data_IF_071402332375
#
_entry.id   IF_071402332375
#
_cell.length_a   1.000
_cell.length_b   1.000
_cell.length_c   1.000
_cell.angle_alpha   90.00
_cell.angle_beta   90.00
_cell.angle_gamma   90.00
#
_symmetry.space_group_name_H-M   'P 1'
#
loop_
_entity.id
_entity.type
_entity.pdbx_description
1 polymer ?
#
# COMPACT_ATOMS: atom_id res chain seq x y z
N UNK A 1 7.42 24.69 1.88
CA UNK A 1 8.32 24.98 1.09
C UNK A 1 8.08 24.06 0.07
N UNK A 2 9.19 24.91 -1.08
CA UNK A 2 9.05 23.97 -2.51
C UNK A 2 10.38 22.96 -1.95
N UNK A 3 10.11 21.39 -1.94
CA UNK A 3 10.98 20.73 -1.91
C UNK A 3 12.23 20.72 -2.71
N UNK A 4 12.30 21.34 -3.89
CA UNK A 4 13.23 21.42 -5.36
C UNK A 4 14.04 22.77 -4.45
N UNK A 5 14.18 23.15 -3.80
CA UNK A 5 15.46 23.83 -3.46
C UNK A 5 16.29 23.39 -2.89
N UNK A 6 15.72 21.91 -1.56
CA UNK A 6 16.72 21.77 -1.23
C UNK A 6 17.80 20.55 -1.68
N UNK A 7 17.06 20.06 -2.84
CA UNK A 7 17.89 18.72 -3.34
C UNK A 7 17.90 18.75 -5.06
N UNK A 8 18.16 20.36 -5.20
CA UNK A 8 18.40 20.67 -6.86
C UNK A 8 17.15 19.93 -7.81
N UNK A 9 16.17 18.63 -7.80
CA UNK A 9 15.49 17.93 -8.27
C UNK A 9 14.39 17.53 -8.10
N UNK A 10 12.92 17.76 -8.20
CA UNK A 10 11.88 17.40 -7.75
C UNK A 10 11.84 15.83 -8.20
N UNK A 11 11.51 14.73 -6.76
CA UNK A 11 11.55 13.32 -7.08
C UNK A 11 10.07 13.04 -8.02
N UNK A 12 10.63 11.81 -8.37
CA UNK A 12 9.84 10.89 -9.48
C UNK A 12 8.38 10.27 -8.18
N UNK A 13 7.70 9.84 -8.62
CA UNK A 13 6.54 9.37 -7.43
C UNK A 13 6.12 7.87 -8.63
N UNK A 14 6.15 6.81 -7.91
CA UNK A 14 5.45 5.73 -8.46
C UNK A 14 4.60 5.20 -7.20
N UNK A 15 3.27 5.47 -7.61
CA UNK A 15 2.23 5.17 -6.44
C UNK A 15 1.75 3.69 -7.12
N UNK A 16 1.73 2.63 -6.32
CA UNK A 16 1.50 1.09 -6.48
C UNK A 16 0.21 1.05 -5.47
N UNK A 17 -0.80 0.61 -6.82
CA UNK A 17 -2.53 0.53 -6.78
C UNK A 17 -2.83 -0.97 -7.23
N UNK A 18 -1.80 -2.06 -6.99
CA UNK A 18 -2.29 -3.23 -7.92
C UNK A 18 -2.93 -3.89 -6.78
N UNK A 19 -2.76 -3.73 -5.43
CA UNK A 19 -3.37 -4.82 -4.33
C UNK A 19 -5.20 -4.95 -4.50
N UNK A 20 -5.20 -6.30 -4.29
CA UNK A 20 -6.59 -6.70 -4.41
C UNK A 20 -7.56 -6.41 -3.06
N UNK A 21 -7.19 -6.22 -2.22
CA UNK A 21 -7.75 -5.68 -0.85
C UNK A 21 -8.97 -6.63 -0.57
N UNK A 22 -8.73 -7.98 -0.47
CA UNK A 22 -9.82 -9.21 -0.15
C UNK A 22 -10.25 -8.91 1.29
N UNK A 23 -8.85 -8.51 2.39
CA UNK A 23 -9.77 -8.52 3.62
C UNK A 23 -10.79 -7.56 4.54
N UNK A 24 -10.54 -6.45 3.41
CA UNK A 24 -12.31 -5.34 4.07
C UNK A 24 -13.55 -5.64 2.55
N UNK A 25 -13.52 -7.35 2.91
CA UNK A 25 -14.69 -8.14 2.36
C UNK A 25 -15.81 -7.27 3.38
N UNK A 26 -17.04 -7.32 3.06
CA UNK A 26 -17.62 -6.97 1.47
C UNK A 26 -17.41 -5.65 0.55
N UNK A 27 -17.16 -4.78 1.18
CA UNK A 27 -17.14 -3.61 0.52
C UNK A 27 -15.35 -3.68 -0.31
N UNK A 28 -14.41 -3.75 -0.08
CA UNK A 28 -13.26 -4.63 -1.31
C UNK A 28 -13.32 -5.64 -1.89
N UNK A 29 -13.62 -5.29 -3.67
CA UNK A 29 -13.95 -6.60 -4.63
C UNK A 29 -12.97 -6.46 -5.37
N UNK A 30 -13.00 -7.78 -6.53
CA UNK A 30 -11.85 -8.52 -7.24
C UNK A 30 -12.30 -6.70 -8.73
N UNK A 31 -13.77 -6.39 -8.56
CA UNK A 31 -13.42 -5.26 -9.36
C UNK A 31 -13.85 -4.09 -9.30
N UNK A 32 -13.42 -3.74 -8.02
CA UNK A 32 -13.27 -2.43 -7.26
C UNK A 32 -12.57 -2.54 -5.73
N UNK A 33 -11.41 -2.77 -5.39
CA UNK A 33 -10.42 -2.96 -4.35
C UNK A 33 -10.51 -1.88 -3.73
N UNK A 34 -9.86 -2.10 -2.66
CA UNK A 34 -9.97 -0.92 -1.35
C UNK A 34 -9.30 0.37 -1.36
N UNK A 35 -8.51 0.50 -2.26
CA UNK A 35 -7.56 1.86 -2.92
C UNK A 35 -8.74 3.03 -3.73
N UNK A 36 -9.90 2.18 -4.01
CA UNK A 36 -10.44 2.86 -5.14
C UNK A 36 -11.81 3.33 -4.17
N UNK A 37 -11.82 3.44 -2.39
CA UNK A 37 -12.99 3.82 -1.43
C UNK A 37 -12.51 5.08 -0.68
N UNK A 38 -13.12 5.57 -0.51
CA UNK A 38 -13.20 6.69 1.24
C UNK A 38 -13.48 5.71 1.87
N UNK A 39 -12.67 4.72 2.79
CA UNK A 39 -12.69 4.22 3.82
C UNK A 39 -13.38 5.15 4.96
N UNK A 40 -12.28 6.19 5.13
CA UNK A 40 -11.98 7.25 6.59
C UNK A 40 -13.32 8.11 6.36
N UNK A 41 -14.52 8.51 5.33
CA UNK A 41 -15.57 9.59 5.11
C UNK A 41 -14.28 10.58 5.28
N UNK A 42 -13.51 10.94 4.44
CA UNK A 42 -13.00 12.09 4.02
C UNK A 42 -13.56 13.11 3.11
N UNK A 43 -13.97 12.07 1.85
CA UNK A 43 -15.15 12.68 0.63
C UNK A 43 -13.81 12.67 -0.09
N UNK A 44 -12.63 11.58 -0.16
CA UNK A 44 -11.54 11.35 -0.93
C UNK A 44 -11.12 9.20 -1.11
N UNK A 45 -10.93 8.83 -2.16
CA UNK A 45 -10.60 7.50 -2.20
C UNK A 45 -9.02 7.33 -1.57
N UNK A 46 -8.67 6.35 -0.95
CA UNK A 46 -7.36 5.92 -0.87
C UNK A 46 -5.98 6.42 -1.81
N UNK A 47 -6.68 6.07 -3.01
CA UNK A 47 -5.59 6.46 -4.17
C UNK A 47 -5.61 8.13 -4.25
N UNK A 48 -6.91 8.76 -4.28
CA UNK A 48 -6.51 10.34 -4.69
C UNK A 48 -5.85 11.25 -3.36
N UNK A 49 -6.06 10.63 -1.81
CA UNK A 49 -5.19 11.01 -1.12
C UNK A 49 -3.46 11.08 -1.12
N UNK A 50 -3.13 9.68 -1.62
CA UNK A 50 -1.95 9.23 -2.27
C UNK A 50 -1.32 9.77 -3.55
N UNK A 51 -2.39 10.19 -4.29
CA UNK A 51 -2.14 11.28 -5.63
C UNK A 51 -1.85 12.51 -5.11
N UNK A 52 -2.42 13.64 -3.95
CA UNK A 52 -2.77 14.84 -3.55
C UNK A 52 -1.16 14.71 -2.75
N UNK A 53 -0.89 13.78 -2.13
CA UNK A 53 0.31 13.57 -1.09
C UNK A 53 1.66 13.59 -2.73
N UNK A 54 1.64 12.72 -3.49
CA UNK A 54 2.64 12.59 -4.75
C UNK A 54 2.65 13.74 -5.26
N UNK A 55 1.62 14.14 -6.08
CA UNK A 55 1.48 15.76 -6.19
C UNK A 55 2.25 16.83 -5.65
N UNK A 56 2.41 16.84 -4.38
CA UNK A 56 2.93 17.73 -3.30
C UNK A 56 4.37 18.07 -3.01
N UNK A 57 4.69 16.56 -3.35
CA UNK A 57 6.35 15.92 -3.40
C UNK A 57 7.08 16.24 -4.55
N UNK A 58 5.87 16.37 -5.57
CA UNK A 58 6.88 16.31 -7.23
C UNK A 58 6.73 17.77 -7.79
N UNK A 59 5.55 18.34 -7.22
CA UNK A 59 4.84 20.30 -8.00
C UNK A 59 4.40 19.32 -9.29
N UNK A 60 4.29 18.16 -9.56
CA UNK A 60 3.55 17.95 -11.10
C UNK A 60 3.44 17.17 -11.40
N UNK A 61 1.89 16.33 -11.85
CA UNK A 61 1.41 15.33 -12.73
C UNK A 61 2.58 14.45 -13.59
N UNK A 62 3.20 14.98 -14.11
CA UNK A 62 4.10 14.71 -15.02
C UNK A 62 4.95 14.01 -14.67
N UNK A 63 5.26 13.83 -13.30
CA UNK A 63 6.42 13.07 -12.90
C UNK A 63 5.94 12.06 -11.55
N UNK A 64 4.59 11.76 -11.72
CA UNK A 64 3.53 10.67 -11.08
C UNK A 64 3.51 9.50 -12.42
N UNK A 65 3.92 8.50 -11.65
CA UNK A 65 3.25 7.32 -12.55
C UNK A 65 2.21 6.36 -11.64
N UNK A 66 0.96 6.01 -12.15
CA UNK A 66 0.29 5.12 -11.26
C UNK A 66 0.47 3.54 -11.78
N UNK A 67 0.90 2.25 -10.96
CA UNK A 67 0.40 1.02 -11.36
C UNK A 67 -0.81 0.23 -10.67
N UNK A 68 -1.35 -0.24 -11.59
CA UNK A 68 -2.20 -1.23 -11.33
C UNK A 68 -2.75 -1.98 -12.50
N UNK A 69 -3.54 -2.70 -12.08
CA UNK A 69 -4.02 -4.02 -13.13
C UNK A 69 -5.07 -3.34 -14.27
N UNK A 70 -5.12 -3.81 -15.46
CA UNK A 70 -5.64 -3.43 -15.98
C UNK A 70 -7.01 -3.13 -16.34
N UNK A 71 -7.48 -4.41 -15.46
CA UNK A 71 -9.20 -4.30 -15.33
C UNK A 71 -9.55 -2.85 -13.84
N UNK A 72 -8.61 -2.43 -13.67
CA UNK A 72 -8.60 -1.09 -12.73
C UNK A 72 -8.57 -0.34 -13.27
N UNK A 73 -7.76 0.15 -14.39
CA UNK A 73 -7.54 1.55 -15.37
C UNK A 73 -8.57 2.22 -15.94
N UNK A 74 -9.75 2.22 -15.34
CA UNK A 74 -10.52 3.09 -15.36
C UNK A 74 -11.19 3.79 -14.54
N UNK A 75 -11.02 2.79 -13.16
CA UNK A 75 -11.48 4.02 -12.11
C UNK A 75 -9.91 4.62 -11.58
N UNK A 76 -8.89 4.08 -12.15
CA UNK A 76 -7.58 5.61 -12.26
C UNK A 76 -8.32 6.92 -12.70
N UNK A 77 -8.49 6.69 -14.41
CA UNK A 77 -9.09 7.42 -15.10
C UNK A 77 -10.61 8.41 -14.30
N UNK A 78 -11.25 7.85 -14.12
CA UNK A 78 -12.38 8.12 -13.38
C UNK A 78 -11.60 9.26 -11.89
N UNK A 79 -10.81 8.67 -11.34
CA UNK A 79 -10.59 8.92 -9.95
C UNK A 79 -9.41 10.29 -10.01
N UNK A 80 -8.80 9.97 -10.58
CA UNK A 80 -7.55 10.62 -11.43
C UNK A 80 -7.83 11.31 -12.74
N UNK A 81 -8.47 12.55 -12.95
CA UNK A 81 -8.32 13.30 -14.44
C UNK A 81 -7.54 13.68 -14.92
N UNK A 82 -6.27 14.30 -13.95
CA UNK A 82 -5.22 14.96 -14.34
C UNK A 82 -3.79 14.02 -14.18
N UNK A 83 -4.23 12.61 -14.05
CA UNK A 83 -3.23 11.94 -14.76
C UNK A 83 -3.20 11.71 -16.01
N UNK A 84 -2.22 11.89 -17.15
CA UNK A 84 -1.70 11.77 -18.27
C UNK A 84 -1.93 10.08 -18.98
N UNK A 85 -2.16 10.15 -19.63
CA UNK A 85 -2.57 8.28 -19.97
C UNK A 85 -1.35 7.82 -19.63
N UNK A 86 -0.08 8.34 -20.50
CA UNK A 86 1.28 7.48 -20.55
C UNK A 86 1.78 7.48 -19.34
N UNK A 87 1.24 7.79 -18.00
CA UNK A 87 1.68 7.92 -16.74
C UNK A 87 0.68 6.74 -16.11
N UNK A 88 -0.29 6.15 -16.84
CA UNK A 88 -1.33 5.03 -16.08
C UNK A 88 -0.33 3.96 -16.66
N UNK A 89 0.33 3.20 -15.80
CA UNK A 89 0.61 1.92 -15.76
C UNK A 89 0.16 0.74 -15.79
N UNK A 90 -0.31 -0.47 -16.71
CA UNK A 90 -1.11 -1.32 -16.68
C UNK A 90 -0.66 -2.77 -16.55
N UNK A 91 -1.07 -3.35 -15.72
CA UNK A 91 -0.58 -4.76 -15.46
C UNK A 91 -1.07 -5.96 -15.81
N UNK A 92 -1.05 -6.56 -17.08
CA UNK A 92 -2.25 -7.55 -17.86
C UNK A 92 -2.17 -8.88 -16.57
N UNK A 93 -1.42 -9.21 -16.21
CA UNK A 93 -1.67 -9.93 -14.69
C UNK A 93 -0.42 -9.53 -13.16
N UNK A 94 -1.21 -9.95 -12.10
CA UNK A 94 -0.20 -10.01 -11.12
C UNK A 94 0.66 -10.51 -10.81
N UNK A 95 2.04 -9.80 -10.45
CA UNK A 95 3.00 -10.21 -10.83
C UNK A 95 3.57 -9.91 -9.19
N UNK A 96 2.95 -9.16 -8.05
CA UNK A 96 3.60 -8.56 -7.24
C UNK A 96 4.29 -7.01 -7.23
N UNK A 97 4.91 -6.73 -6.04
CA UNK A 97 5.35 -5.53 -6.11
C UNK A 97 7.19 -5.62 -6.58
N UNK A 98 7.44 -6.70 -6.86
CA UNK A 98 9.43 -6.59 -7.32
C UNK A 98 8.75 -6.27 -9.06
N UNK A 99 8.31 -7.23 -9.92
CA UNK A 99 7.84 -6.52 -11.26
C UNK A 99 6.90 -5.62 -11.27
N UNK A 100 6.15 -5.32 -10.43
CA UNK A 100 5.50 -3.77 -10.70
C UNK A 100 6.53 -2.21 -10.79
N UNK A 101 6.93 -2.45 -9.79
CA UNK A 101 7.66 -1.60 -9.47
C UNK A 101 9.28 -1.52 -10.68
N UNK A 102 9.79 -3.01 -10.77
CA UNK A 102 10.52 -2.73 -12.25
C UNK A 102 10.27 -1.60 -13.37
N UNK A 103 8.99 -2.21 -13.85
CA UNK A 103 8.09 -1.69 -14.81
C UNK A 103 7.96 -0.16 -14.75
N UNK A 104 7.59 0.20 -12.87
CA UNK A 104 7.56 1.37 -12.74
C UNK A 104 8.67 2.41 -13.31
N UNK A 105 10.21 1.89 -12.74
CA UNK A 105 11.28 2.60 -13.13
C UNK A 105 11.83 2.83 -14.11
N UNK A 106 11.52 1.13 -15.01
CA UNK A 106 11.49 1.64 -16.46
C UNK A 106 10.85 2.55 -17.59
N UNK A 107 9.98 2.97 -16.67
CA UNK A 107 8.86 4.17 -17.54
C UNK A 107 9.19 5.41 -17.27
N UNK A 108 9.75 5.69 -15.95
CA UNK A 108 10.39 7.23 -16.03
C UNK A 108 11.58 7.85 -16.96
N UNK A 109 10.97 8.73 -16.97
CA UNK A 109 11.68 9.59 -17.97
C UNK A 109 12.56 10.68 -17.14
N UNK A 110 13.95 10.26 -16.96
CA UNK A 110 14.98 11.15 -15.99
C UNK A 110 15.59 11.88 -16.62
N UNK A 111 15.78 12.82 -16.02
CA UNK A 111 16.97 14.19 -16.94
C UNK A 111 18.49 13.60 -16.37
N UNK A 112 18.80 13.24 -15.21
CA UNK A 112 19.96 12.45 -14.55
C UNK A 112 19.58 10.91 -14.24
N UNK A 113 20.87 10.14 -14.28
CA UNK A 113 20.73 8.63 -13.53
C UNK A 113 20.68 8.87 -11.93
N UNK A 114 20.82 9.85 -11.33
CA UNK A 114 20.12 10.37 -10.07
C UNK A 114 18.97 10.47 -9.70
N UNK A 115 18.36 10.73 -9.81
CA UNK A 115 16.83 11.52 -10.25
C UNK A 115 16.43 10.57 -9.42
N UNK A 116 16.01 11.53 -8.38
CA UNK A 116 15.36 10.59 -6.52
C UNK A 116 13.70 9.94 -7.45
N UNK A 117 13.79 8.46 -7.22
CA UNK A 117 12.28 7.67 -6.91
C UNK A 117 11.89 8.21 -5.24
N UNK A 118 10.20 8.35 -5.18
CA UNK A 118 9.55 7.62 -4.02
C UNK A 118 8.84 6.35 -3.95
N UNK A 119 8.83 5.71 -3.81
CA UNK A 119 7.69 4.21 -3.98
C UNK A 119 6.43 4.87 -3.13
N UNK A 120 5.43 4.79 -3.16
CA UNK A 120 4.52 5.08 -2.34
C UNK A 120 3.34 3.59 -2.47
N UNK A 121 2.92 3.38 -1.84
CA UNK A 121 2.06 2.02 -1.59
C UNK A 121 0.84 2.89 -1.39
N UNK A 122 -0.31 2.80 -1.86
CA UNK A 122 -1.73 3.89 -2.17
C UNK A 122 -3.18 3.52 -0.89
N UNK A 123 -2.50 2.50 -0.23
CA UNK A 123 -3.34 1.87 0.72
C UNK A 123 -3.14 2.73 1.92
N UNK A 124 -2.36 3.68 1.85
CA UNK A 124 -1.87 4.03 3.31
C UNK A 124 -2.69 5.34 3.62
N UNK A 125 -2.94 5.99 5.07
CA UNK A 125 -3.47 7.31 5.30
C UNK A 125 -1.96 7.45 6.02
N UNK A 126 -2.13 9.07 6.21
CA UNK A 126 -1.18 9.63 7.30
C UNK A 126 -2.17 10.92 7.59
N UNK A 127 -1.59 10.97 8.98
CA UNK A 127 -2.50 12.38 9.65
C UNK A 127 -1.48 13.39 9.45
N UNK A 128 -0.80 13.75 9.73
CA UNK A 128 0.07 14.57 9.88
C UNK A 128 0.69 15.20 8.36
N UNK A 129 0.70 15.34 7.25
CA UNK A 129 1.39 15.95 6.01
C UNK A 129 2.33 16.39 6.13
N UNK A 130 2.69 17.43 7.08
CA UNK A 130 3.76 18.35 7.05
C UNK A 130 4.62 17.40 7.70
N UNK A 131 4.83 16.46 8.79
CA UNK A 131 5.52 15.26 9.30
C UNK A 131 6.18 14.59 8.06
N UNK A 132 5.04 14.09 7.43
CA UNK A 132 5.30 13.47 6.33
C UNK A 132 6.34 13.62 5.21
N UNK A 133 6.02 15.05 4.43
CA UNK A 133 6.41 15.72 3.88
C UNK A 133 8.22 16.11 4.30
N UNK A 134 8.23 16.25 5.40
CA UNK A 134 9.61 16.85 6.39
C UNK A 134 10.27 15.06 6.27
N UNK A 135 9.92 14.00 6.54
CA UNK A 135 10.20 12.88 7.00
C UNK A 135 10.99 12.14 5.38
N UNK A 136 9.85 12.45 4.45
CA UNK A 136 10.60 12.14 2.69
C UNK A 136 11.46 12.82 2.61
N UNK A 137 11.74 14.21 3.03
CA UNK A 137 12.87 15.18 2.46
C UNK A 137 14.07 14.53 2.92
N UNK A 138 13.69 14.28 4.34
CA UNK A 138 15.69 13.80 5.16
C UNK A 138 15.77 12.21 4.54
N UNK A 139 14.73 11.52 3.87
CA UNK A 139 15.34 10.19 3.44
C UNK A 139 15.77 10.86 1.87
N UNK A 140 15.45 11.21 0.86
CA UNK A 140 15.49 12.03 -0.11
C UNK A 140 16.83 12.75 -0.44
N UNK A 141 17.10 13.44 0.44
CA UNK A 141 18.71 13.96 0.96
C UNK A 141 19.74 12.64 1.33
N UNK A 142 19.33 11.78 2.18
CA UNK A 142 19.96 10.85 2.52
C UNK A 142 20.41 9.86 1.14
N UNK A 143 19.16 9.64 0.54
CA UNK A 143 19.72 8.51 -1.16
C UNK A 143 20.51 9.37 -1.89
N UNK A 144 20.46 10.68 -2.25
CA UNK A 144 21.22 11.10 -2.81
C UNK A 144 22.89 11.09 -2.06
N UNK A 145 23.10 11.49 -1.15
CA UNK A 145 24.25 11.54 -0.43
C UNK A 145 25.04 10.19 -0.57
N UNK A 146 23.91 9.11 -0.17
CA UNK A 146 24.48 8.04 0.19
C UNK A 146 24.79 7.34 -1.31
N UNK A 147 24.01 7.41 -1.78
CA UNK A 147 23.41 6.57 -2.80
C UNK A 147 23.18 4.85 -2.41
N UNK A 148 22.55 4.83 -1.29
CA UNK A 148 21.75 4.14 -1.06
C UNK A 148 20.23 4.29 -0.80
N UNK A 149 19.75 2.86 -0.96
CA UNK A 149 18.52 2.72 -0.66
C UNK A 149 17.80 3.28 0.71
N UNK A 150 16.72 4.15 0.82
CA UNK A 150 16.37 4.63 2.32
C UNK A 150 14.77 4.00 1.92
N UNK A 151 14.88 3.12 2.90
CA UNK A 151 12.80 2.69 4.01
C UNK A 151 12.28 3.63 4.61
N UNK A 152 11.38 3.65 4.49
CA UNK A 152 10.46 4.22 5.63
C UNK A 152 9.81 3.50 6.90
N UNK A 153 10.04 3.64 7.87
CA UNK A 153 9.34 3.00 9.00
C UNK A 153 9.09 4.14 10.16
N UNK A 154 7.92 3.13 10.73
CA UNK A 154 7.31 4.48 11.74
C UNK A 154 7.46 3.93 13.21
N UNK A 155 8.15 4.78 14.17
CA UNK A 155 7.36 4.05 15.71
C UNK A 155 6.52 3.05 15.94
N UNK A 156 6.56 2.02 16.46
CA UNK A 156 5.50 0.80 16.47
C UNK A 156 4.98 1.64 18.01
N UNK A 157 3.84 2.02 18.01
CA UNK A 157 2.61 2.59 19.09
C UNK A 157 1.59 1.58 20.21
N UNK A 158 1.62 0.37 19.77
CA UNK A 158 1.28 -1.07 19.90
C UNK A 158 1.81 -2.02 19.32
N UNK A 159 1.53 -3.81 19.40
CA UNK A 159 2.04 -4.33 18.94
C UNK A 159 0.85 -5.14 18.17
N UNK A 160 1.25 -5.05 16.87
CA UNK A 160 0.86 -4.93 15.49
C UNK A 160 0.96 -6.58 14.44
N UNK A 161 0.40 -7.82 14.96
CA UNK A 161 0.63 -8.52 14.25
C UNK A 161 0.30 -8.50 12.90
N UNK A 162 -0.64 -7.89 12.61
CA UNK A 162 -0.80 -7.56 11.00
C UNK A 162 0.73 -7.17 10.04
N UNK A 163 0.96 -5.93 11.02
CA UNK A 163 2.45 -5.63 10.27
C UNK A 163 3.45 -6.26 9.84
N UNK A 164 4.22 -5.59 8.70
CA UNK A 164 5.54 -5.62 8.79
C UNK A 164 6.33 -4.84 9.54
N UNK A 165 7.31 -5.53 10.29
CA UNK A 165 8.49 -4.49 11.18
C UNK A 165 10.09 -4.95 10.52
N UNK A 166 10.44 -3.83 10.77
CA UNK A 166 12.18 -3.58 10.30
C UNK A 166 12.68 -3.59 11.45
N UNK A 167 14.04 -4.86 11.75
CA UNK A 167 14.85 -4.17 12.90
C UNK A 167 16.07 -2.99 12.50
N UNK A 168 16.39 -2.82 13.23
CA UNK A 168 17.63 -1.16 12.62
C UNK A 168 18.34 -1.21 13.85
N UNK A 169 20.03 -0.52 13.46
CA UNK A 169 20.96 -0.23 14.32
C UNK A 169 21.43 1.23 14.48
N UNK A 170 21.78 1.77 14.76
CA UNK A 170 22.22 3.15 15.13
C UNK A 170 23.88 3.28 13.59
N UNK A 171 23.51 4.44 12.66
CA UNK A 171 24.33 4.55 11.49
C UNK A 171 24.91 5.44 12.43
N UNK A 172 26.71 5.24 12.36
CA UNK A 172 27.25 6.18 13.54
C UNK A 172 28.15 7.32 12.27
N UNK A 173 28.10 6.90 11.18
CA UNK A 173 27.89 7.57 9.53
C UNK A 173 27.35 9.02 9.11
N UNK A 174 25.79 8.75 9.87
CA UNK A 174 24.97 9.19 9.37
C UNK A 174 24.90 10.85 10.43
N UNK A 175 24.82 11.81 9.76
CA UNK A 175 24.31 13.21 10.15
C UNK A 175 23.30 12.88 11.03
N UNK A 176 23.21 14.02 12.07
CA UNK A 176 22.20 13.90 13.27
C UNK A 176 20.65 13.83 12.91
N UNK A 177 20.33 14.18 11.44
CA UNK A 177 18.94 14.54 11.27
C UNK A 177 18.28 13.55 9.78
N UNK A 178 19.50 12.96 9.47
CA UNK A 178 19.22 12.44 8.10
C UNK A 178 19.19 10.88 8.33
N UNK A 179 18.82 9.90 7.57
CA UNK A 179 18.15 8.47 7.80
C UNK A 179 19.67 7.68 8.33
N UNK A 180 19.74 7.90 9.57
CA UNK A 180 20.84 7.33 10.51
C UNK A 180 20.77 6.01 11.25
N UNK A 181 19.77 5.36 10.67
CA UNK A 181 19.53 3.54 11.22
C UNK A 181 19.96 2.74 9.78
N UNK A 182 20.62 2.07 10.04
CA UNK A 182 20.89 0.75 9.12
C UNK A 182 19.72 -0.38 9.35
N UNK A 183 19.50 -0.83 8.20
CA UNK A 183 18.24 -1.93 8.20
C UNK A 183 19.20 -2.80 8.42
N UNK A 184 18.85 -3.95 9.66
CA UNK A 184 19.19 -4.98 10.04
C UNK A 184 18.51 -6.49 9.63
N UNK A 185 17.50 -6.88 9.96
CA UNK A 185 16.55 -7.44 9.06
C UNK A 185 14.54 -7.22 9.16
N UNK A 186 13.88 -8.07 8.17
CA UNK A 186 12.62 -7.47 7.96
C UNK A 186 11.96 -8.78 8.98
N UNK A 187 10.49 -8.44 9.66
CA UNK A 187 9.92 -9.86 9.51
C UNK A 187 8.13 -9.52 9.47
N UNK A 188 7.50 -10.09 8.48
CA UNK A 188 6.49 -9.95 8.52
C UNK A 188 5.28 -10.78 9.32
N UNK A 189 4.25 -9.88 9.63
CA UNK A 189 2.79 -10.60 10.69
C UNK A 189 3.38 -11.43 11.61
N UNK A 190 4.51 -11.04 12.81
CA UNK A 190 4.96 -11.59 13.71
C UNK A 190 3.83 -12.49 14.87
N UNK A 191 3.61 -13.14 15.61
CA UNK A 191 3.10 -13.48 16.50
C UNK A 191 2.97 -12.19 17.36
N UNK A 192 1.65 -12.30 17.81
CA UNK A 192 1.41 -11.03 19.16
C UNK A 192 2.03 -11.28 20.56
N UNK A 193 3.08 -12.19 21.03
CA UNK A 193 4.07 -12.03 21.59
C UNK A 193 5.31 -11.39 21.03
N UNK A 194 6.00 -12.11 19.79
CA UNK A 194 6.73 -11.65 18.73
C UNK A 194 6.53 -10.28 19.02
N UNK A 195 5.44 -9.52 18.58
CA UNK A 195 5.44 -8.15 18.38
C UNK A 195 5.15 -7.27 19.55
N UNK A 196 4.94 -7.67 20.42
CA UNK A 196 4.99 -7.50 21.99
C UNK A 196 7.01 -7.16 22.10
N UNK A 197 7.53 -8.15 22.46
CA UNK A 197 8.99 -8.63 22.27
C UNK A 197 9.38 -7.20 21.52
N UNK A 198 9.42 -6.70 20.17
CA UNK A 198 9.65 -5.68 19.53
C UNK A 198 9.48 -4.37 19.64
N UNK A 199 8.53 -4.53 20.75
CA UNK A 199 8.05 -3.43 21.04
C UNK A 199 9.03 -2.45 21.70
N UNK A 200 9.43 -4.10 23.20
CA UNK A 200 10.20 -3.33 24.48
C UNK A 200 11.42 -3.64 23.96
N UNK A 201 11.49 -4.33 22.98
CA UNK A 201 13.70 -3.98 22.44
C UNK A 201 13.70 -2.63 21.82
N UNK A 202 12.65 -1.73 21.34
CA UNK A 202 12.90 -0.36 20.97
C UNK A 202 14.14 -0.25 19.74
N UNK A 203 14.27 -0.93 18.89
CA UNK A 203 15.29 -1.05 18.02
C UNK A 203 14.40 -1.58 16.58
N UNK A 204 12.51 -2.12 16.96
CA UNK A 204 12.05 -2.39 16.16
C UNK A 204 11.24 -0.88 15.60
N UNK A 205 10.84 -1.10 13.72
CA UNK A 205 10.17 0.25 13.31
C UNK A 205 9.00 -0.98 12.62
N UNK A 206 7.88 -0.32 12.35
CA UNK A 206 6.56 -0.58 11.48
C UNK A 206 7.40 -0.20 9.99
N UNK A 207 7.86 -1.42 8.95
CA UNK A 207 7.57 -1.09 7.90
C UNK A 207 6.71 -0.82 7.15
N UNK A 208 6.61 0.99 6.32
CA UNK A 208 5.66 1.24 5.59
C UNK A 208 5.24 1.21 4.32
N UNK A 209 6.27 0.26 3.79
CA UNK A 209 6.32 0.07 1.91
C UNK A 209 6.93 1.03 1.20
N UNK A 210 7.16 2.40 1.78
CA UNK A 210 7.65 3.53 1.15
C UNK A 210 9.17 2.92 1.22
N UNK A 211 9.70 4.00 -0.46
CA UNK A 211 11.08 3.34 -0.27
C UNK A 211 11.57 4.79 -1.15
N UNK A 212 12.50 5.16 -1.03
CA UNK A 212 13.12 5.83 -1.24
C UNK A 212 14.41 6.26 -2.11
N UNK A 213 15.15 6.15 -3.29
CA UNK A 213 16.46 5.99 -3.90
C UNK A 213 16.57 6.70 -5.31
N UNK A 214 18.03 6.70 -5.31
CA UNK A 214 17.70 7.22 -6.89
C UNK A 214 17.38 6.12 -7.81
N UNK A 215 17.18 6.23 -9.25
CA UNK A 215 16.38 5.36 -10.07
C UNK A 215 17.61 4.53 -10.43
N UNK A 216 19.14 4.77 -10.70
CA UNK A 216 19.83 3.54 -10.48
C UNK A 216 20.59 2.72 -9.32
N UNK A 217 20.42 2.96 -8.26
CA UNK A 217 20.35 2.67 -6.81
C UNK A 217 19.37 1.40 -7.23
N UNK A 218 18.48 1.46 -7.72
CA UNK A 218 17.31 0.38 -7.36
C UNK A 218 17.37 -0.29 -8.49
N UNK A 219 17.93 -0.04 -9.72
CA UNK A 219 18.29 -0.39 -11.01
C UNK A 219 19.73 -1.67 -10.77
N UNK A 220 20.53 -1.07 -9.77
CA UNK A 220 21.66 -1.59 -9.72
C UNK A 220 21.40 -2.86 -8.71
N UNK A 221 19.89 -3.05 -8.01
CA UNK A 221 19.66 -3.70 -6.77
C UNK A 221 18.98 -4.76 -7.82
N UNK A 222 17.79 -4.72 -9.16
CA UNK A 222 17.69 -5.75 -9.53
C UNK A 222 18.78 -6.48 -10.52
N UNK A 223 19.48 -5.71 -11.56
CA UNK A 223 20.71 -6.62 -11.92
C UNK A 223 21.26 -7.51 -10.80
N UNK A 224 21.57 -6.81 -9.60
CA UNK A 224 22.38 -7.70 -8.63
C UNK A 224 21.46 -9.64 -8.37
N UNK A 225 20.26 -9.03 -7.70
CA UNK A 225 19.33 -9.98 -7.04
C UNK A 225 18.36 -10.51 -7.77
N UNK A 226 17.88 -10.10 -9.24
CA UNK A 226 16.52 -10.33 -10.31
C UNK A 226 17.46 -9.84 -11.15
N UNK A 227 18.20 -11.09 -11.87
CA UNK A 227 18.46 -10.73 -12.96
C UNK A 227 17.95 -11.25 -14.34
N UNK A 228 17.06 -12.50 -13.96
CA UNK A 228 16.45 -12.52 -15.10
C UNK A 228 14.78 -12.08 -15.29
N UNK A 229 14.53 -11.32 -14.25
CA UNK A 229 13.51 -10.40 -14.42
C UNK A 229 14.20 -8.73 -15.15
N UNK A 230 15.72 -8.88 -15.22
CA UNK A 230 16.19 -7.69 -15.85
C UNK A 230 16.09 -8.31 -17.24
N UNK A 231 16.71 -9.60 -17.76
CA UNK A 231 16.56 -9.78 -18.98
C UNK A 231 15.41 -10.10 -19.55
N UNK A 232 14.24 -10.63 -18.79
CA UNK A 232 13.07 -10.33 -19.64
C UNK A 232 12.41 -9.37 -20.00
N UNK A 233 12.59 -8.22 -19.36
CA UNK A 233 12.64 -6.61 -19.88
C UNK A 233 13.59 -6.07 -20.80
N UNK A 234 14.38 -6.59 -21.09
CA UNK A 234 15.47 -6.26 -21.62
C UNK A 234 15.21 -5.29 -23.42
N UNK A 235 14.26 -6.06 -24.09
CA UNK A 235 13.43 -5.80 -24.94
C UNK A 235 12.48 -4.42 -25.23
N UNK A 236 11.89 -4.69 -23.51
CA UNK A 236 11.34 -3.70 -23.35
C UNK A 236 12.34 -1.93 -23.16
N UNK A 237 13.13 -2.14 -22.60
CA UNK A 237 14.26 -1.47 -22.71
C UNK A 237 14.66 -0.41 -23.76
N UNK A 238 15.10 -1.46 -24.79
CA UNK A 238 15.49 -1.11 -25.91
C UNK A 238 14.13 -0.26 -26.91
N UNK A 239 12.43 -0.55 -26.99
CA UNK A 239 11.82 -0.33 -27.51
C UNK A 239 11.52 1.61 -27.43
N UNK A 240 11.38 1.91 -27.65
CA UNK A 240 10.65 3.72 -27.86
C UNK A 240 9.22 3.55 -27.93
N UNK A 241 8.53 3.35 -29.18
CA UNK A 241 7.23 3.63 -29.64
C UNK A 241 6.58 3.15 -28.26
N UNK A 242 5.48 3.92 -27.66
CA UNK A 242 4.54 3.61 -26.44
C UNK A 242 3.57 2.35 -27.07
N UNK A 243 3.09 2.58 -28.02
CA UNK A 243 2.59 1.62 -28.71
C UNK A 243 2.51 -0.09 -28.19
N UNK A 244 4.46 -0.14 -29.27
CA UNK A 244 4.53 -1.21 -29.16
C UNK A 244 5.02 -1.73 -27.22
N UNK A 245 5.53 -0.76 -26.38
CA UNK A 245 5.68 -0.93 -25.38
C UNK A 245 4.38 -1.60 -24.99
N UNK A 246 3.33 -1.39 -24.92
CA UNK A 246 1.83 -1.34 -24.80
C UNK A 246 2.05 -2.94 -24.61
N UNK A 247 1.91 -3.08 -25.84
CA UNK A 247 1.66 -4.63 -26.20
C UNK A 247 2.75 -5.88 -26.25
N UNK A 248 3.90 -4.91 -26.07
CA UNK A 248 4.86 -6.21 -24.88
C UNK A 248 4.68 -6.56 -23.75
N UNK A 249 4.35 -5.33 -22.95
CA UNK A 249 4.01 -5.72 -21.76
C UNK A 249 2.75 -6.91 -21.56
N UNK A 250 2.49 -6.89 -22.05
CA UNK A 250 1.06 -8.59 -22.29
C UNK A 250 1.86 -9.59 -22.62
N UNK A 251 3.08 -9.89 -23.38
CA UNK A 251 3.74 -10.48 -23.75
C UNK A 251 4.98 -10.59 -22.35
N UNK A 252 5.55 -9.82 -21.95
CA UNK A 252 6.24 -9.95 -20.87
C UNK A 252 6.20 -10.19 -19.45
N UNK A 253 4.66 -9.49 -18.96
CA UNK A 253 4.54 -10.45 -17.69
C UNK A 253 4.23 -11.74 -17.43
N UNK A 254 3.84 -12.37 -18.23
CA UNK A 254 3.64 -13.93 -17.92
C UNK A 254 4.87 -14.49 -17.73
N UNK A 255 6.23 -13.97 -18.32
CA UNK A 255 7.38 -14.73 -17.91
C UNK A 255 8.03 -14.13 -16.72
N UNK A 256 7.59 -12.85 -15.77
CA UNK A 256 8.10 -12.60 -14.71
C UNK A 256 7.70 -13.49 -13.37
N UNK A 257 8.84 -13.65 -12.72
CA UNK A 257 8.57 -13.89 -11.30
C UNK A 257 7.71 -12.96 -10.79
N UNK A 258 6.58 -14.22 -9.53
CA UNK A 258 5.75 -13.74 -8.92
C UNK A 258 6.40 -13.24 -7.05
N UNK A 259 6.70 -12.58 -7.31
CA UNK A 259 7.85 -11.98 -5.90
C UNK A 259 7.23 -10.53 -5.22
N UNK A 260 7.52 -10.46 -4.22
CA UNK A 260 7.75 -9.21 -3.85
C UNK A 260 8.68 -8.42 -3.73
N UNK A 261 8.70 -7.36 -3.44
CA UNK A 261 9.83 -5.89 -3.54
C UNK A 261 10.87 -6.62 -1.95
N UNK A 262 10.44 -7.19 -1.06
CA UNK A 262 11.65 -7.28 0.15
C UNK A 262 11.42 -8.46 -0.37
N UNK A 263 11.14 -9.44 -0.67
CA UNK A 263 11.71 -10.63 -0.69
C UNK A 263 12.80 -11.17 -2.10
N UNK A 264 12.82 -10.50 -3.27
CA UNK A 264 13.39 -10.34 -4.09
C UNK A 264 14.51 -9.37 -4.18
N UNK A 265 14.45 -8.40 -3.05
CA UNK A 265 15.39 -7.64 -3.28
C UNK A 265 15.72 -6.79 -1.68
N UNK A 266 15.05 -6.59 -0.90
CA UNK A 266 15.35 -6.05 0.49
C UNK A 266 15.89 -6.81 0.99
N UNK A 267 15.30 -7.82 1.44
CA UNK A 267 15.59 -9.06 1.91
C UNK A 267 17.15 -9.36 1.90
N UNK A 268 17.88 -9.40 0.44
CA UNK A 268 19.12 -9.75 0.21
C UNK A 268 20.15 -8.88 0.03
N UNK A 269 19.50 -7.10 0.58
CA UNK A 269 20.67 -5.97 0.02
C UNK A 269 21.30 -5.41 1.19
N UNK A 270 22.97 -5.63 0.79
CA UNK A 270 23.36 -5.37 2.25
C UNK A 270 23.54 -4.22 3.22
N UNK A 271 22.84 -3.35 2.15
CA UNK A 271 23.56 -1.96 2.92
C UNK A 271 21.72 -1.19 1.96
N UNK A 272 20.79 -1.53 3.65
CA UNK A 272 19.70 -0.54 2.99
C UNK A 272 19.78 0.82 4.76
N UNK A 273 19.16 1.61 3.85
CA UNK A 273 18.92 2.99 5.40
C UNK A 273 17.43 3.04 5.80
N UNK A 274 17.40 3.29 7.02
CA UNK A 274 15.75 3.25 7.27
C UNK A 274 15.52 5.19 7.91
N UNK A 275 14.73 5.36 7.24
CA UNK A 275 14.15 6.50 7.81
C UNK A 275 13.05 6.54 8.63
N UNK A 276 13.12 7.28 10.01
CA UNK A 276 12.15 6.89 11.11
C UNK A 276 11.40 8.30 11.01
N UNK A 277 9.73 7.97 10.55
CA UNK A 277 8.99 9.09 10.79
C UNK A 277 7.77 9.00 11.71
N UNK A 278 7.13 9.87 12.08
CA UNK A 278 6.08 10.10 13.03
C UNK A 278 4.98 11.03 12.70
N UNK A 279 4.09 10.97 11.24
CA UNK A 279 3.51 11.62 10.85
C UNK A 279 1.81 10.41 10.66
N UNK A 280 1.66 9.62 12.22
CA UNK A 280 0.31 9.07 12.04
C UNK A 280 0.24 8.24 10.63
N UNK A 281 1.03 7.09 10.60
CA UNK A 281 1.11 6.18 10.07
C UNK A 281 -0.16 5.27 9.99
N UNK A 282 -0.68 4.52 9.23
CA UNK A 282 -1.54 3.13 9.42
C UNK A 282 -1.46 2.47 7.77
N UNK A 283 -1.80 1.35 7.88
CA UNK A 283 -2.48 0.67 6.65
C UNK A 283 -4.05 0.09 6.84
N UNK A 284 -4.62 0.70 5.99
CA UNK A 284 -6.02 0.14 5.82
C UNK A 284 -6.65 -1.19 5.40
N UNK A 285 -5.60 -2.19 5.81
CA UNK A 285 -6.18 -3.62 5.21
C UNK A 285 -7.03 -4.37 5.93
N UNK A 286 -7.41 -3.65 7.37
CA UNK A 286 -8.15 -4.15 8.57
C UNK A 286 -9.16 -3.52 8.67
N UNK A 287 -10.42 -4.38 8.96
CA UNK A 287 -11.46 -3.40 9.41
C UNK A 287 -11.23 -2.78 11.01
N UNK A 288 -10.51 -3.37 11.60
CA UNK A 288 -9.55 -2.72 12.81
C UNK A 288 -8.64 -1.85 13.23
N UNK A 289 -8.33 -1.77 11.88
CA UNK A 289 -7.56 -0.13 11.71
C UNK A 289 -8.17 0.35 11.20
N UNK A 290 -9.27 0.57 10.00
CA UNK A 290 -10.32 1.52 9.80
C UNK A 290 -11.17 1.86 11.39
N UNK A 291 -12.02 1.23 11.84
CA UNK A 291 -12.41 1.38 13.26
C UNK A 291 -11.37 2.13 14.20
N UNK A 292 -10.21 1.62 13.87
CA UNK A 292 -9.31 2.86 15.15
C UNK A 292 -9.03 3.98 14.33
N UNK A 293 -8.91 4.61 13.87
CA UNK A 293 -9.22 5.56 12.73
C UNK A 293 -10.32 6.59 12.58
N UNK A 294 -11.42 5.81 12.31
CA UNK A 294 -12.55 6.40 12.20
C UNK A 294 -12.93 7.31 13.68
N UNK A 295 -13.88 8.40 13.21
CA UNK A 295 -14.60 9.14 14.69
C UNK A 295 -15.24 8.24 15.21
N UNK A 296 -15.74 8.05 17.06
CA UNK A 296 -16.63 7.17 17.65
C UNK A 296 -17.57 7.79 17.92
N UNK A 297 -18.72 7.49 18.14
CA UNK A 297 -20.06 7.85 18.86
C UNK A 297 -19.76 7.93 20.47
N UNK A 298 -20.47 8.62 21.39
CA UNK A 298 -20.42 8.42 23.17
C UNK A 298 -20.54 6.76 23.27
N UNK A 299 -20.67 5.88 22.31
CA UNK A 299 -20.98 4.95 22.40
C UNK A 299 -19.65 3.72 22.19
N UNK A 300 -18.76 4.40 21.86
CA UNK A 300 -17.79 3.79 20.72
C UNK A 300 -17.60 3.11 19.75
N UNK A 301 -19.19 3.32 18.99
CA UNK A 301 -19.60 3.08 17.14
C UNK A 301 -18.40 4.14 16.51
N UNK A 302 -18.47 3.54 15.53
CA UNK A 302 -17.48 4.02 14.02
C UNK A 302 -18.34 3.45 12.97
N UNK A 303 -19.20 4.73 12.57
CA UNK A 303 -20.32 4.99 11.63
C UNK A 303 -19.43 5.68 10.45
N UNK A 304 -19.92 4.59 8.98
CA UNK A 304 -19.53 5.24 8.01
C UNK A 304 -20.98 5.16 7.40
N UNK A 305 -22.12 5.94 7.24
CA UNK A 305 -22.77 5.37 6.41
C UNK A 305 -23.87 6.55 6.77
N UNK A 306 -24.60 7.18 6.10
CA UNK A 306 -25.50 8.13 6.23
C UNK A 306 -26.96 8.23 6.35
N UNK A 307 -27.14 6.85 6.98
CA UNK A 307 -28.60 6.60 7.38
C UNK A 307 -28.40 5.34 8.52
N UNK A 308 -28.00 5.42 9.26
CA UNK A 308 -27.48 4.67 10.07
C UNK A 308 -28.36 4.85 12.07
N UNK A 309 -28.84 3.97 12.42
CA UNK A 309 -29.84 4.45 13.44
C UNK A 309 -29.33 3.35 14.52
N UNK A 310 -28.94 3.13 15.56
CA UNK A 310 -28.08 2.70 16.62
C UNK A 310 -28.96 2.16 17.94
N UNK A 311 -29.36 1.23 18.73
CA UNK A 311 -29.53 1.00 19.75
C UNK A 311 -28.89 0.01 19.99
N UNK A 312 -28.86 0.14 21.47
CA UNK A 312 -28.22 -0.45 22.59
C UNK A 312 -27.02 -1.05 22.02
N UNK A 313 -26.13 -0.65 21.47
CA UNK A 313 -25.05 -1.14 20.43
C UNK A 313 -23.75 -0.37 20.54
N UNK A 314 -22.71 -1.05 21.17
CA UNK A 314 -21.14 -0.27 21.66
C UNK A 314 -20.22 -1.53 20.41
N UNK A 315 -19.04 -0.19 20.88
CA UNK A 315 -17.84 -0.60 20.47
C UNK A 315 -17.94 -1.38 18.83
N UNK A 316 -18.72 -0.58 17.95
CA UNK A 316 -19.00 -1.44 16.43
C UNK A 316 -18.29 -0.46 15.40
N UNK A 317 -17.59 -1.46 14.42
CA UNK A 317 -17.28 -0.95 13.36
C UNK A 317 -18.54 -1.12 12.07
N UNK A 318 -19.14 0.28 11.63
CA UNK A 318 -20.38 0.18 10.85
C UNK A 318 -20.33 0.74 9.74
N UNK A 319 -20.27 -0.19 8.07
CA UNK A 319 -19.53 0.48 7.34
C UNK A 319 -21.18 0.18 6.13
N UNK A 320 -21.98 0.86 5.80
CA UNK A 320 -23.02 1.03 5.13
C UNK A 320 -23.11 2.12 3.56
N UNK A 321 -23.29 1.24 2.55
CA UNK A 321 -23.05 2.27 1.24
C UNK A 321 -23.68 2.44 1.00
N UNK A 322 -23.58 3.95 -0.05
CA UNK A 322 -24.85 4.62 -0.62
C UNK A 322 -25.78 4.93 0.35
N UNK A 323 -26.83 4.88 0.19
CA UNK A 323 -28.38 5.55 0.47
C UNK A 323 -28.99 4.68 1.50
N UNK A 324 -28.43 3.42 1.83
CA UNK A 324 -28.95 2.14 2.53
C UNK A 324 -29.07 3.02 3.93
N UNK A 325 -30.54 2.63 4.62
CA UNK A 325 -30.94 2.53 5.48
C UNK A 325 -30.47 1.36 6.27
N UNK A 326 -30.32 1.40 7.87
CA UNK A 326 -30.13 0.85 8.45
C UNK A 326 -30.01 0.56 10.12
N UNK A 327 -30.78 -0.30 10.51
CA UNK A 327 -30.84 -0.14 11.99
C UNK A 327 -30.24 -1.20 12.37
N UNK A 328 -29.54 -0.92 13.56
CA UNK A 328 -29.00 -2.18 14.08
C UNK A 328 -29.03 -1.68 15.89
N UNK A 329 -29.64 -2.66 16.47
CA UNK A 329 -29.95 -3.55 17.81
C UNK A 329 -29.37 -4.04 18.39
N UNK A 330 -28.49 -3.91 19.82
CA UNK A 330 -27.99 -4.80 20.31
C UNK A 330 -26.41 -5.54 20.19
N UNK A 331 -26.25 -5.07 19.02
CA UNK A 331 -24.66 -5.19 18.98
C UNK A 331 -23.55 -4.54 19.71
N UNK A 332 -22.24 -5.43 20.09
CA UNK A 332 -21.83 -5.18 21.23
C UNK A 332 -20.19 -6.13 20.02
N UNK A 333 -19.16 -5.07 19.66
CA UNK A 333 -17.61 -5.19 19.33
C UNK A 333 -18.00 -6.27 18.24
N UNK A 334 -18.98 -5.75 16.89
CA UNK A 334 -19.51 -6.00 15.72
C UNK A 334 -18.53 -5.80 14.69
N UNK A 335 -17.89 -6.26 13.76
CA UNK A 335 -18.24 -5.67 12.01
C UNK A 335 -18.97 -5.78 11.36
N UNK A 336 -20.07 -4.45 10.91
CA UNK A 336 -21.25 -4.28 9.75
C UNK A 336 -21.03 -3.85 8.91
N UNK A 337 -20.56 -4.40 7.78
CA UNK A 337 -20.33 -3.97 6.13
C UNK A 337 -21.17 -4.14 5.50
N UNK A 338 -21.72 -3.65 4.31
CA UNK A 338 -22.42 -3.95 3.31
C UNK A 338 -21.56 -3.29 2.24
N UNK A 339 -22.36 -3.91 1.25
CA UNK A 339 -22.06 -3.93 -0.51
C UNK A 339 -22.96 -4.38 -1.54
N UNK A 340 -23.20 -3.97 -2.59
CA UNK A 340 -24.12 -4.50 -3.49
C UNK A 340 -24.02 -5.95 -3.40
N UNK A 341 -22.89 -6.83 -3.18
CA UNK A 341 -22.48 -8.32 -3.00
C UNK A 341 -22.85 -8.44 -2.06
N UNK A 342 -23.18 -7.87 -0.73
CA UNK A 342 -23.18 -9.01 0.50
C UNK A 342 -23.10 -7.52 1.65
N UNK A 343 -23.71 -8.42 2.77
CA UNK A 343 -23.16 -8.23 4.17
C UNK A 343 -22.84 -9.08 5.15
N UNK A 344 -21.58 -8.12 5.75
CA UNK A 344 -20.88 -8.52 6.82
C UNK A 344 -21.28 -8.59 7.83
N UNK A 345 -21.39 -9.63 8.70
CA UNK A 345 -21.90 -9.24 10.25
C UNK A 345 -20.91 -9.84 11.03
N UNK A 346 -20.10 -9.67 11.49
CA UNK A 346 -19.15 -10.56 11.90
C UNK A 346 -18.02 -9.47 13.71
N UNK A 347 -18.01 -10.69 14.97
CA UNK A 347 -17.31 -10.16 15.74
C UNK A 347 -16.12 -9.61 15.21
N UNK A 348 -15.55 -8.72 15.82
CA UNK A 348 -14.12 -7.71 15.46
C UNK A 348 -12.99 -8.56 15.75
N UNK A 349 -13.10 -9.50 16.83
CA UNK A 349 -12.27 -10.20 17.28
C UNK A 349 -11.89 -11.79 16.02
N UNK A 350 -12.83 -11.75 15.52
CA UNK A 350 -12.71 -13.13 14.50
C UNK A 350 -12.65 -12.33 13.03
N UNK A 351 -11.86 -11.31 12.89
CA UNK A 351 -11.76 -10.32 11.51
C UNK A 351 -10.48 -11.34 10.91
N UNK A 352 -9.69 -11.85 11.81
CA UNK A 352 -8.82 -12.45 11.27
C UNK A 352 -8.92 -13.71 10.51
N UNK A 353 -9.88 -14.38 10.89
CA UNK A 353 -10.23 -15.70 10.08
C UNK A 353 -11.54 -15.59 8.72
N UNK A 354 -11.87 -13.98 8.94
CA UNK A 354 -12.61 -13.61 7.81
C UNK A 354 -12.17 -14.15 5.83
N UNK A 355 -10.72 -14.17 6.17
CA UNK A 355 -10.46 -14.35 4.77
C UNK A 355 -10.51 -15.61 4.41
N UNK A 356 -10.17 -16.98 5.41
CA UNK A 356 -10.77 -18.59 5.36
C UNK A 356 -12.19 -18.49 5.10
N UNK A 357 -12.78 -18.12 5.88
CA UNK A 357 -14.55 -18.13 5.72
C UNK A 357 -15.08 -17.73 4.29
N UNK A 358 -14.11 -16.54 3.91
CA UNK A 358 -14.91 -16.23 2.38
C UNK A 358 -14.14 -16.99 1.01
N UNK A 359 -13.00 -17.88 1.51
CA UNK A 359 -12.69 -18.91 0.38
C UNK A 359 -13.72 -20.22 0.71
N UNK A 360 -14.30 -20.90 1.92
CA UNK A 360 -15.14 -21.73 2.01
C UNK A 360 -16.67 -21.22 1.44
N UNK A 361 -16.90 -20.26 1.55
CA UNK A 361 -17.88 -19.47 0.82
C UNK A 361 -17.74 -19.36 -0.69
N UNK A 362 -17.33 -18.79 -0.93
CA UNK A 362 -16.65 -19.08 -2.70
C UNK A 362 -16.86 -20.33 -2.91
N UNK A 363 -16.83 -21.33 -2.46
CA UNK A 363 -15.99 -23.17 -3.16
C UNK A 363 -17.66 -23.36 -3.01
N UNK A 364 -18.50 -23.01 -1.87
CA UNK A 364 -20.42 -23.36 -1.89
C UNK A 364 -20.92 -22.82 -2.52
N UNK A 365 -20.12 -21.81 -3.08
CA UNK A 365 -21.25 -21.11 -4.63
C UNK A 365 -21.01 -21.51 -5.93
N UNK A 366 -19.60 -22.33 -5.96
CA UNK A 366 -19.24 -23.02 -7.11
C UNK A 366 -19.60 -23.73 -7.46
N UNK A 367 -19.94 -24.77 -6.59
CA UNK A 367 -20.34 -25.95 -6.07
C UNK A 367 -21.99 -25.81 -6.22
N UNK A 368 -22.79 -24.63 -5.80
CA UNK A 368 -23.98 -24.54 -6.28
C UNK A 368 -24.87 -24.25 -7.31
N UNK A 369 -23.73 -23.65 -8.09
CA UNK A 369 -23.76 -23.37 -9.89
C UNK A 369 -23.41 -25.04 -10.89
N UNK A 370 -23.05 -26.10 -10.27
CA UNK A 370 -22.96 -27.38 -10.40
C UNK A 370 -23.86 -28.60 -10.02
N UNK A 371 -25.05 -28.37 -9.09
CA UNK A 371 -26.16 -28.95 -9.10
C UNK A 371 -25.90 -30.08 -7.50
N UNK A 372 -25.07 -29.71 -6.73
CA UNK A 372 -25.21 -30.50 -5.44
C UNK A 372 -25.34 -29.45 -4.39
N UNK A 373 -26.45 -29.70 -3.28
CA UNK A 373 -27.04 -29.59 -2.16
C UNK A 373 -25.52 -29.03 -1.14
N UNK A 374 -24.91 -28.28 -0.78
CA UNK A 374 -23.30 -28.08 0.26
C UNK A 374 -24.35 -28.70 1.79
N UNK A 375 -23.48 -29.39 2.63
CA UNK A 375 -23.73 -29.48 3.57
C UNK A 375 -23.91 -28.62 4.75
N UNK A 376 -25.28 -27.99 5.42
CA UNK A 376 -25.32 -27.28 6.38
C UNK A 376 -23.88 -27.54 7.42
N UNK A 377 -23.45 -26.21 7.34
CA UNK A 377 -22.43 -25.80 8.35
C UNK A 377 -22.69 -25.30 10.11
N UNK A 378 -23.05 -26.56 10.71
CA UNK A 378 -23.62 -26.16 12.32
C UNK A 378 -21.97 -25.56 13.07
#
# INVERSE_FOLDING_TARGET
MNLSNSIGTSPHVLIMAGGSGSRLWPVSRTNKPKQFYDLLGTGQTMLQHTFDRALALTGSPSRIRVITQTQWGDLVREQLPELAEEHLLLEPIRKQSATATYYGLLSLETETDQDAVVILPCDHFVLDRERFDESIELALRAAVQTKALVIMGVKPTRPEPNYGYVQYVDNPAAGSEEARFHVKTFTDQPSQELANTFIRSGDFAWYTGIKVGGKEAFLDLYRRWMPDLVEVFAEFEAIKDPLLRKSLIDKIYPRCESVSFREGILDKAGTLLLQLGDYGWGDLTYWAEIYREHEKDYFGNAVNGSQVALFDSHNNMIHITGQRIALIDGLENYIVADSPEGILVCPRHKEGELRQRLAVLRRQQTDKNGGDKPPRLT
#
